data_IF_180878882923
#
_entry.id   IF_180878882923
#
_cell.length_a   1.000
_cell.length_b   1.000
_cell.length_c   1.000
_cell.angle_alpha   90.00
_cell.angle_beta   90.00
_cell.angle_gamma   90.00
#
_symmetry.space_group_name_H-M   'P 1'
#
loop_
_entity.id
_entity.type
_entity.pdbx_description
1 polymer ?
#
# COMPACT_ATOMS: atom_id res chain seq x y z
N UNK A 1 -4.06 2.91 18.27
CA UNK A 1 -4.06 1.59 18.03
C UNK A 1 -5.36 1.37 16.82
N UNK A 2 -6.63 2.14 17.01
CA UNK A 2 -7.59 2.35 15.98
C UNK A 2 -7.58 3.10 14.87
N UNK A 3 -6.49 3.83 14.69
CA UNK A 3 -6.53 4.47 13.33
C UNK A 3 -6.21 3.86 11.97
N UNK A 4 -5.65 2.56 12.07
CA UNK A 4 -5.72 2.20 11.12
C UNK A 4 -7.07 1.33 10.87
N UNK A 5 -7.66 0.86 11.44
CA UNK A 5 -9.22 0.10 11.86
C UNK A 5 -10.14 1.53 11.13
N UNK A 6 -10.28 2.42 11.70
CA UNK A 6 -11.25 3.78 11.16
C UNK A 6 -10.90 4.09 9.88
N UNK A 7 -9.68 4.09 9.30
CA UNK A 7 -9.38 4.09 7.88
C UNK A 7 -9.98 3.01 7.26
N UNK A 8 -10.08 1.87 7.57
CA UNK A 8 -10.64 0.80 6.59
C UNK A 8 -12.06 0.69 6.33
N UNK A 9 -12.59 1.68 7.64
CA UNK A 9 -13.99 1.03 7.98
C UNK A 9 -14.71 2.53 6.85
N UNK A 10 -13.87 3.86 7.05
CA UNK A 10 -13.90 4.92 6.05
C UNK A 10 -13.67 4.27 4.89
N UNK A 11 -12.97 3.99 4.12
CA UNK A 11 -12.30 3.26 2.78
C UNK A 11 -13.32 2.31 2.31
N UNK A 12 -13.86 1.39 3.31
CA UNK A 12 -15.08 1.10 2.54
C UNK A 12 -17.00 1.29 2.28
N UNK A 13 -16.76 2.22 3.56
CA UNK A 13 -18.19 3.09 3.39
C UNK A 13 -18.01 4.26 2.54
N UNK A 14 -16.90 4.77 2.11
CA UNK A 14 -16.78 5.62 1.10
C UNK A 14 -16.82 4.63 -0.52
N UNK A 15 -16.41 3.47 -0.52
CA UNK A 15 -16.64 2.92 -1.63
C UNK A 15 -15.21 3.08 -2.54
N UNK A 16 -13.98 4.01 -1.26
CA UNK A 16 -12.52 4.46 -2.10
C UNK A 16 -11.92 2.97 -2.44
N UNK A 17 -11.15 3.15 -3.75
CA UNK A 17 -10.58 1.60 -3.58
C UNK A 17 -9.03 1.91 -3.30
N UNK A 18 -7.90 1.28 -3.00
CA UNK A 18 -7.05 0.85 -3.08
C UNK A 18 -6.03 1.04 -4.51
N UNK A 19 -4.97 1.30 -4.78
CA UNK A 19 -4.29 0.62 -5.74
C UNK A 19 -3.96 -0.56 -5.59
N UNK A 20 -3.85 -1.06 -6.69
CA UNK A 20 -3.42 -2.88 -6.68
C UNK A 20 -1.87 -2.54 -6.49
N UNK A 21 -0.78 -1.54 -6.92
CA UNK A 21 0.19 -1.27 -6.64
C UNK A 21 0.44 -0.83 -5.19
N UNK A 22 1.32 -1.69 -5.00
CA UNK A 22 1.95 -1.66 -3.61
C UNK A 22 2.67 -0.56 -3.14
N UNK A 23 2.03 0.25 -1.84
CA UNK A 23 2.44 1.05 -1.22
C UNK A 23 3.30 2.74 -2.32
N UNK A 24 3.01 2.41 -3.70
CA UNK A 24 3.20 3.53 -4.17
C UNK A 24 4.76 3.88 -4.68
N UNK A 25 5.79 2.74 -4.37
CA UNK A 25 6.93 2.49 -4.68
C UNK A 25 7.22 2.55 -6.03
N UNK A 26 7.93 3.49 -6.25
CA UNK A 26 8.39 3.49 -8.11
C UNK A 26 7.61 3.89 -9.13
N UNK A 27 6.67 4.45 -8.61
CA UNK A 27 5.29 4.55 -9.72
C UNK A 27 4.74 5.94 -8.59
N UNK A 28 4.55 6.06 -7.52
CA UNK A 28 4.13 7.21 -6.72
C UNK A 28 4.46 7.94 -6.28
N UNK A 29 5.55 7.24 -5.81
CA UNK A 29 6.74 7.48 -4.72
C UNK A 29 8.35 7.31 -5.29
N UNK A 30 8.99 8.41 -5.22
CA UNK A 30 10.16 8.16 -5.37
C UNK A 30 11.23 8.80 -4.03
N UNK A 31 12.30 8.20 -4.31
CA UNK A 31 13.65 9.52 -3.09
C UNK A 31 14.63 9.79 -4.01
N UNK A 32 15.34 10.68 -3.79
CA UNK A 32 16.50 10.98 -4.31
C UNK A 32 17.95 11.18 -3.67
N UNK A 33 18.82 10.78 -4.09
CA UNK A 33 19.74 10.77 -3.23
C UNK A 33 20.90 12.10 -3.26
N UNK A 34 21.67 12.50 -2.95
CA UNK A 34 22.65 13.78 -2.62
C UNK A 34 23.31 13.71 -4.21
N UNK A 35 23.99 12.44 -4.67
CA UNK A 35 24.37 12.47 -6.14
C UNK A 35 23.25 13.08 -7.20
N UNK A 36 21.79 13.16 -7.12
CA UNK A 36 20.74 13.09 -7.99
C UNK A 36 20.65 11.76 -8.49
N UNK A 37 20.76 10.57 -7.47
CA UNK A 37 20.10 9.38 -7.95
C UNK A 37 18.86 9.03 -7.69
N UNK A 38 17.94 8.79 -8.55
CA UNK A 38 16.43 8.40 -8.54
C UNK A 38 16.39 6.33 -7.92
N UNK A 39 16.07 6.72 -6.71
CA UNK A 39 15.30 5.18 -5.94
C UNK A 39 13.91 5.13 -6.21
N UNK A 40 13.48 3.96 -5.82
CA UNK A 40 11.82 3.18 -5.99
C UNK A 40 11.10 3.80 -4.53
N UNK A 41 12.16 3.66 -3.62
CA UNK A 41 11.72 3.89 -2.38
C UNK A 41 13.29 4.48 -1.30
N UNK A 42 13.27 5.68 -0.50
CA UNK A 42 13.74 6.38 0.34
C UNK A 42 14.29 4.87 1.44
N UNK A 43 13.70 4.09 1.27
CA UNK A 43 14.80 2.65 2.32
C UNK A 43 15.08 1.32 1.25
N UNK A 44 14.78 1.93 -0.25
CA UNK A 44 15.60 1.27 -1.05
C UNK A 44 16.88 1.83 -1.72
N UNK A 45 17.40 2.74 -1.48
CA UNK A 45 18.12 3.99 -1.43
C UNK A 45 19.78 3.19 -1.19
N UNK A 46 19.90 2.16 -0.85
CA UNK A 46 21.45 1.72 -0.65
C UNK A 46 21.25 0.33 -1.77
N UNK A 47 20.68 -0.02 -2.16
CA UNK A 47 20.28 -0.80 -3.15
C UNK A 47 20.64 -0.46 -4.87
N UNK A 48 21.67 -0.80 -5.74
CA UNK A 48 21.33 -0.18 -6.74
C UNK A 48 21.12 -1.08 -7.71
N UNK A 49 19.60 -2.14 -7.92
CA UNK A 49 19.11 -3.00 -7.80
C UNK A 49 17.37 -1.72 -8.14
N UNK A 50 17.60 -0.69 -6.98
CA UNK A 50 16.66 -0.55 -7.17
C UNK A 50 16.46 1.24 -7.64
N UNK A 51 17.59 1.29 -7.90
CA UNK A 51 17.96 2.54 -8.69
C UNK A 51 17.41 2.51 -10.08
N UNK A 52 16.71 3.83 -10.36
CA UNK A 52 15.74 3.89 -11.60
C UNK A 52 16.44 5.01 -12.48
N UNK A 53 17.45 5.76 -12.54
CA UNK A 53 17.78 6.73 -13.10
C UNK A 53 18.69 7.45 -12.01
N UNK A 54 18.73 8.71 -12.74
CA UNK A 54 19.05 9.99 -12.41
C UNK A 54 18.61 11.03 -12.82
N UNK A 55 19.17 12.51 -12.41
CA UNK A 55 18.23 13.52 -12.46
C UNK A 55 18.46 14.39 -13.28
N UNK A 56 20.03 14.00 -13.48
CA UNK A 56 20.57 15.10 -14.72
C UNK A 56 21.03 13.73 -15.75
N UNK A 57 20.08 12.43 -16.12
CA UNK A 57 20.51 11.28 -17.34
C UNK A 57 19.21 12.42 -18.01
N UNK A 58 19.11 12.42 -19.42
CA UNK A 58 18.30 13.02 -20.51
C UNK A 58 17.17 11.02 -20.71
N UNK A 59 17.75 10.51 -20.22
CA UNK A 59 17.40 8.61 -20.33
C UNK A 59 16.05 8.70 -19.64
N UNK A 60 14.85 8.15 -19.73
CA UNK A 60 13.94 7.73 -19.37
C UNK A 60 14.21 7.13 -18.07
N UNK A 61 13.84 7.71 -17.46
CA UNK A 61 13.50 7.14 -15.51
C UNK A 61 13.14 5.52 -15.65
N UNK A 62 14.27 4.64 -15.14
CA UNK A 62 13.74 3.18 -15.49
C UNK A 62 12.16 2.86 -14.40
N UNK A 63 11.03 2.17 -14.86
CA UNK A 63 9.98 1.59 -14.32
C UNK A 63 10.40 0.13 -13.50
N UNK A 64 10.51 0.05 -12.47
CA UNK A 64 10.18 -0.79 -11.51
C UNK A 64 8.74 -1.21 -10.85
N UNK A 65 8.15 -2.07 -11.05
CA UNK A 65 6.80 -2.80 -10.42
C UNK A 65 7.31 -3.73 -9.35
N UNK A 66 6.35 -3.32 -8.48
CA UNK A 66 6.31 -4.15 -7.28
C UNK A 66 4.63 -4.92 -7.28
N UNK A 67 4.01 -5.49 -8.33
CA UNK A 67 3.15 -6.14 -8.22
C UNK A 67 3.60 -7.48 -7.75
N UNK A 68 2.44 -8.42 -6.96
CA UNK A 68 2.07 -9.65 -6.74
C UNK A 68 1.41 -10.42 -6.96
N UNK A 69 1.84 -11.66 -8.03
CA UNK A 69 0.87 -11.82 -8.84
C UNK A 69 -0.47 -13.07 -8.14
N UNK A 70 0.00 -13.46 -6.69
CA UNK A 70 -1.29 -13.73 -6.19
C UNK A 70 -2.14 -12.94 -5.61
N UNK A 71 -1.79 -11.64 -5.95
CA UNK A 71 -2.67 -10.18 -5.51
C UNK A 71 -4.20 -10.40 -6.57
N UNK A 72 -3.29 -10.68 -7.49
CA UNK A 72 -4.25 -9.96 -9.37
C UNK A 72 -5.55 -11.05 -8.57
N UNK A 73 -5.61 -12.09 -8.22
CA UNK A 73 -6.90 -12.79 -7.73
C UNK A 73 -7.65 -12.92 -6.24
N UNK A 74 -6.93 -11.95 -5.52
CA UNK A 74 -7.26 -11.77 -4.11
C UNK A 74 -8.62 -10.99 -4.05
N UNK A 75 -9.62 -11.46 -3.29
CA UNK A 75 -10.52 -10.62 -2.88
C UNK A 75 -10.55 -9.39 -2.21
N UNK A 76 -9.16 -9.00 -1.33
CA UNK A 76 -8.84 -8.08 -0.76
C UNK A 76 -8.06 -7.23 -1.37
N UNK A 77 -7.76 -7.15 -2.59
CA UNK A 77 -6.59 -6.03 -3.09
C UNK A 77 -7.25 -4.87 -3.10
N UNK A 78 -8.15 -4.43 -3.63
CA UNK A 78 -8.73 -3.06 -3.74
C UNK A 78 -9.20 -2.78 -2.13
N UNK A 79 -8.92 -3.34 -1.14
CA UNK A 79 -9.07 -2.72 0.25
C UNK A 79 -7.85 -2.74 0.80
N UNK A 80 -6.80 -3.15 0.55
CA UNK A 80 -5.92 -4.11 1.17
C UNK A 80 -4.25 -3.04 0.88
N UNK A 81 -3.62 -2.71 1.63
CA UNK A 81 -2.45 -1.60 1.54
C UNK A 81 -1.07 -2.34 0.77
N UNK A 82 -1.61 -3.62 1.05
CA UNK A 82 0.03 -4.31 0.24
C UNK A 82 1.17 -4.57 0.35
N UNK A 83 1.04 -4.19 2.16
CA UNK A 83 2.69 -4.02 2.87
C UNK A 83 3.60 -3.66 2.59
N UNK A 84 4.94 -3.38 2.73
CA UNK A 84 6.13 -3.26 2.89
C UNK A 84 6.96 -3.68 1.50
N UNK A 85 7.56 -3.28 0.76
CA UNK A 85 8.03 -3.77 -0.51
C UNK A 85 9.73 -3.99 0.17
N UNK A 86 10.04 -3.23 0.93
CA UNK A 86 11.33 -2.88 1.15
C UNK A 86 11.52 -4.54 2.13
N UNK A 87 10.84 -4.37 3.22
CA UNK A 87 10.38 -5.43 4.37
C UNK A 87 10.49 -6.90 3.39
N UNK A 88 9.62 -6.51 2.82
CA UNK A 88 9.35 -8.37 1.98
C UNK A 88 10.47 -8.62 0.84
N UNK A 89 11.29 -7.63 0.21
CA UNK A 89 12.45 -8.00 -0.58
C UNK A 89 13.90 -8.26 0.01
N UNK A 90 13.92 -6.93 1.12
CA UNK A 90 15.78 -6.97 1.50
C UNK A 90 15.17 -7.83 3.00
N UNK A 91 14.45 -7.64 3.89
CA UNK A 91 14.36 -7.72 5.29
C UNK A 91 14.08 -10.07 5.16
N UNK A 92 13.12 -10.29 4.71
CA UNK A 92 12.44 -11.78 4.05
C UNK A 92 13.15 -12.23 3.38
N UNK A 93 13.53 -11.85 2.43
CA UNK A 93 14.21 -12.39 0.81
C UNK A 93 13.18 -13.05 0.18
N UNK A 94 11.54 -12.20 0.12
CA UNK A 94 11.02 -12.70 -0.70
C UNK A 94 10.47 -12.13 -1.57
N UNK A 95 11.43 -11.80 -2.26
CA UNK A 95 11.13 -11.31 -3.39
C UNK A 95 10.25 -10.38 -3.59
N UNK A 96 8.85 -10.62 -4.54
CA UNK A 96 7.57 -9.50 -5.18
C UNK A 96 6.41 -10.42 -3.57
N UNK A 97 6.77 -11.34 -3.47
CA UNK A 97 5.89 -11.84 -2.33
C UNK A 97 5.56 -11.23 -1.21
N UNK A 98 4.47 -10.94 -1.05
CA UNK A 98 3.88 -10.33 0.39
C UNK A 98 3.78 -11.33 1.79
N UNK A 99 4.43 -10.95 3.01
CA UNK A 99 4.52 -11.44 4.11
C UNK A 99 2.87 -12.85 4.33
N UNK A 100 2.91 -13.65 4.52
CA UNK A 100 1.32 -14.40 4.36
C UNK A 100 0.57 -14.10 5.60
N UNK A 101 1.54 -13.59 7.01
CA UNK A 101 0.95 -13.12 8.06
C UNK A 101 0.26 -11.95 7.74
N UNK A 102 1.27 -11.27 6.77
CA UNK A 102 0.46 -9.77 6.80
C UNK A 102 -1.03 -9.78 6.35
N UNK A 103 -0.49 -10.51 4.71
CA UNK A 103 -2.28 -10.83 3.99
C UNK A 103 -3.17 -11.78 5.39
N UNK A 104 -3.15 -12.47 6.20
CA UNK A 104 -4.46 -13.03 6.68
C UNK A 104 -5.10 -11.89 7.64
N UNK A 105 -3.48 -11.01 8.10
CA UNK A 105 -4.23 -9.81 9.32
C UNK A 105 -4.82 -8.73 8.43
N UNK A 106 -5.01 -8.27 7.30
CA UNK A 106 -5.34 -7.19 6.45
C UNK A 106 -6.86 -8.11 6.11
N UNK A 107 -6.63 -9.06 5.94
CA UNK A 107 -8.09 -10.21 5.11
C UNK A 107 -8.84 -9.87 6.72
N UNK A 108 -8.59 -10.32 7.88
CA UNK A 108 -9.54 -10.03 8.62
C UNK A 108 -9.59 -8.74 9.19
N UNK A 109 -8.94 -7.74 9.01
CA UNK A 109 -9.33 -6.54 9.41
C UNK A 109 -10.23 -6.07 8.69
N UNK A 110 -10.02 -6.45 6.97
CA UNK A 110 -11.19 -5.95 6.16
C UNK A 110 -12.99 -6.67 6.35
N UNK A 111 -12.21 -8.17 6.47
CA UNK A 111 -13.72 -8.90 7.05
C UNK A 111 -13.87 -8.02 8.69
N UNK A 112 -13.66 -7.88 10.01
CA UNK A 112 -14.29 -6.78 10.83
C UNK A 112 -14.60 -5.84 10.35
N UNK A 113 -14.29 -5.17 8.74
CA UNK A 113 -14.82 -3.52 8.67
C UNK A 113 -16.09 -3.78 8.48
N UNK A 114 -16.06 -5.02 7.41
CA UNK A 114 -17.52 -5.16 7.00
C UNK A 114 -18.40 -5.34 7.30
N UNK A 115 -18.03 -6.33 8.86
CA UNK A 115 -19.11 -6.86 9.69
C UNK A 115 -19.48 -5.53 10.56
N UNK A 116 -19.07 -4.76 10.72
CA UNK A 116 -19.31 -3.36 11.61
C UNK A 116 -20.11 -2.28 10.69
N UNK A 117 -19.87 -2.43 9.55
CA UNK A 117 -20.44 -1.50 8.37
C UNK A 117 -21.90 -2.16 8.02
N UNK A 118 -22.03 -3.29 8.30
CA UNK A 118 -23.47 -3.84 8.10
C UNK A 118 -24.28 -4.52 8.91
N UNK A 119 -23.58 -3.94 10.82
CA UNK A 119 -24.21 -3.75 12.22
C UNK A 119 -24.35 -2.68 12.24
N UNK A 120 -23.86 -1.70 12.28
CA UNK A 120 -23.80 -0.22 12.63
C UNK A 120 -25.57 0.61 11.51
N UNK A 121 -25.92 1.68 11.90
CA UNK A 121 -26.36 2.69 11.25
C UNK A 121 -25.82 3.37 10.67
N UNK A 122 -26.14 3.90 9.19
CA UNK A 122 -25.84 5.13 8.14
C UNK A 122 -24.59 6.14 9.18
N UNK A 123 -25.99 6.48 10.15
CA UNK A 123 -25.85 7.73 10.67
C UNK A 123 -24.67 8.01 11.86
N UNK A 124 -24.78 6.80 12.58
CA UNK A 124 -23.69 6.38 13.39
C UNK A 124 -22.45 5.79 13.09
N UNK A 125 -21.96 5.29 11.94
CA UNK A 125 -20.91 5.43 11.10
C UNK A 125 -20.44 6.35 10.72
N UNK A 126 -21.36 7.33 10.10
CA UNK A 126 -21.06 8.73 9.53
C UNK A 126 -20.36 10.01 10.66
N UNK A 127 -20.62 9.46 12.04
CA UNK A 127 -20.31 10.08 13.18
C UNK A 127 -19.32 9.39 13.88
N UNK A 128 -18.84 8.58 13.75
CA UNK A 128 -17.51 7.76 14.48
C UNK A 128 -16.47 8.02 13.25
N UNK A 129 -16.44 8.45 11.70
CA UNK A 129 -15.79 8.40 11.07
C UNK A 129 -15.18 9.81 10.65
N UNK A 130 -16.57 10.64 11.39
CA UNK A 130 -16.23 12.83 11.62
C UNK A 130 -16.48 13.02 9.68
N UNK A 131 -17.60 12.05 8.97
CA UNK A 131 -17.55 12.72 7.59
C UNK A 131 -18.65 13.66 7.63
N UNK A 132 -19.63 14.07 8.83
CA UNK A 132 -20.88 14.82 8.71
C UNK A 132 -20.58 16.34 8.20
N UNK A 133 -19.40 16.62 7.63
CA UNK A 133 -19.11 18.31 6.73
C UNK A 133 -18.28 17.87 5.81
N UNK A 134 -18.23 17.40 5.22
CA UNK A 134 -17.70 17.10 3.46
C UNK A 134 -18.80 17.09 2.67
#
# INVERSE_FOLDING_TARGET
PFGIFKMKIRELFLSKRNSIYRCGAGKNIVSIDLKGNIYACHRLSEFNDFNMGSIYSTNKVKNINFTCNSCNSCWNRFTCTHGCVYEDIVQRNRGAMIEPAFCAYSKKMTELAIEICMKLPQQKLIKILGIDNQ
#
